data_IF_444459717880
#
_entry.id   IF_444459717880
#
_cell.length_a   1.000
_cell.length_b   1.000
_cell.length_c   1.000
_cell.angle_alpha   90.00
_cell.angle_beta   90.00
_cell.angle_gamma   90.00
#
_symmetry.space_group_name_H-M   'P 1'
#
loop_
_entity.id
_entity.type
_entity.pdbx_description
1 polymer ?
#
# COMPACT_ATOMS: atom_id res chain seq x y z
N UNK A 1 -15.61 6.04 -2.31
CA UNK A 1 -15.05 7.38 -2.32
C UNK A 1 -15.33 8.31 -1.40
N UNK A 2 -16.85 8.15 -0.93
CA UNK A 2 -17.62 9.20 0.14
C UNK A 2 -16.61 10.07 1.23
N UNK A 3 -16.13 9.23 2.56
CA UNK A 3 -15.53 9.40 3.37
C UNK A 3 -14.05 10.20 3.04
N UNK A 4 -13.90 10.15 1.83
CA UNK A 4 -12.52 10.73 1.65
C UNK A 4 -12.76 12.43 1.29
N UNK A 5 -14.13 12.24 0.29
CA UNK A 5 -14.84 13.56 0.06
C UNK A 5 -15.54 14.49 1.46
N UNK A 6 -16.01 13.47 2.44
CA UNK A 6 -16.28 14.26 3.60
C UNK A 6 -15.32 15.01 4.47
N UNK A 7 -13.66 13.71 4.39
CA UNK A 7 -12.91 14.31 4.51
C UNK A 7 -12.22 15.56 4.19
N UNK A 8 -12.07 15.50 3.27
CA UNK A 8 -11.90 17.09 2.45
C UNK A 8 -12.84 18.14 2.85
N UNK A 9 -13.83 17.87 2.98
CA UNK A 9 -14.96 19.09 3.31
C UNK A 9 -14.89 19.69 5.02
N UNK A 10 -14.66 18.17 5.76
CA UNK A 10 -14.72 19.21 7.33
C UNK A 10 -13.79 18.30 8.32
N UNK A 11 -12.98 17.74 7.84
CA UNK A 11 -11.82 17.17 8.30
C UNK A 11 -10.29 17.94 8.18
N UNK A 12 -9.87 17.61 6.77
CA UNK A 12 -8.91 18.37 6.48
C UNK A 12 -8.56 19.33 5.50
N UNK A 13 -10.08 20.35 5.57
CA UNK A 13 -10.09 21.30 4.90
C UNK A 13 -9.23 22.75 5.98
N UNK A 14 -9.33 24.03 5.36
CA UNK A 14 -8.19 25.10 6.09
C UNK A 14 -9.63 25.15 7.51
N UNK A 15 -9.22 25.37 8.37
CA UNK A 15 -9.91 25.30 9.90
C UNK A 15 -10.72 24.28 10.53
N UNK A 16 -10.61 23.22 9.39
CA UNK A 16 -11.31 21.96 10.01
C UNK A 16 -10.98 21.15 10.92
N UNK A 17 -10.61 20.22 11.56
CA UNK A 17 -10.90 19.51 12.52
C UNK A 17 -9.69 19.37 12.89
N UNK A 18 -8.78 18.98 12.01
CA UNK A 18 -7.18 18.56 11.76
C UNK A 18 -6.61 20.29 12.33
N UNK A 19 -6.50 20.71 11.68
CA UNK A 19 -6.09 22.04 11.87
C UNK A 19 -6.63 22.63 13.10
N UNK A 20 -7.65 22.70 14.08
CA UNK A 20 -8.03 23.09 14.74
C UNK A 20 -7.53 22.55 16.27
N UNK A 21 -7.49 20.99 16.03
CA UNK A 21 -7.29 19.69 17.06
C UNK A 21 -5.87 19.54 17.27
N UNK A 22 -4.97 19.45 16.43
CA UNK A 22 -3.75 18.61 16.84
C UNK A 22 -2.74 19.83 16.12
N UNK A 23 -1.51 20.02 17.13
CA UNK A 23 -0.49 21.39 17.38
C UNK A 23 0.02 21.71 16.38
N UNK A 24 0.17 20.88 14.63
CA UNK A 24 0.46 21.72 13.39
C UNK A 24 -0.30 22.37 12.64
N UNK A 25 -1.23 22.55 13.54
CA UNK A 25 -2.68 23.72 12.46
C UNK A 25 -2.18 23.44 11.05
N UNK A 26 -2.36 24.77 10.59
CA UNK A 26 -2.38 24.99 9.29
C UNK A 26 -1.58 24.13 8.54
N UNK A 27 -0.20 23.60 8.93
CA UNK A 27 0.80 22.97 8.16
C UNK A 27 0.82 21.58 8.97
N UNK A 28 -0.41 21.26 8.68
CA UNK A 28 -1.08 19.42 9.05
C UNK A 28 -1.00 18.72 7.39
N UNK A 29 -1.45 19.61 6.21
CA UNK A 29 -1.89 19.13 5.28
C UNK A 29 -0.17 18.55 4.55
N UNK A 30 0.64 19.90 5.32
CA UNK A 30 1.87 20.07 4.24
C UNK A 30 3.02 19.24 4.97
N UNK A 31 2.93 18.68 5.97
CA UNK A 31 3.91 17.79 6.88
C UNK A 31 3.26 16.40 6.04
N UNK A 32 2.08 15.59 5.97
CA UNK A 32 1.99 14.59 5.34
C UNK A 32 2.37 14.49 3.50
N UNK A 33 2.10 15.52 2.86
CA UNK A 33 2.92 16.15 1.73
C UNK A 33 4.29 15.63 2.01
N UNK A 34 4.97 16.56 2.46
CA UNK A 34 6.37 16.08 2.50
C UNK A 34 6.76 14.83 2.84
N UNK A 35 6.20 14.31 3.91
CA UNK A 35 6.24 12.76 4.55
C UNK A 35 6.22 11.81 3.17
N UNK A 36 4.72 12.01 2.37
CA UNK A 36 4.60 11.69 1.00
C UNK A 36 5.41 11.58 -0.14
N UNK A 37 6.43 12.66 -0.42
CA UNK A 37 7.64 13.00 -1.14
C UNK A 37 8.58 12.04 -0.75
N UNK A 38 9.11 12.43 0.77
CA UNK A 38 10.27 12.14 1.06
C UNK A 38 10.17 10.45 1.61
N UNK A 39 9.36 9.84 1.88
CA UNK A 39 9.39 8.48 2.43
C UNK A 39 8.40 7.20 1.83
N UNK A 40 7.16 7.98 1.11
CA UNK A 40 6.08 6.63 0.83
C UNK A 40 6.93 6.04 -0.21
N UNK A 41 6.73 4.69 -0.70
CA UNK A 41 7.00 3.95 -1.48
C UNK A 41 6.13 2.58 -1.09
N UNK A 42 5.22 2.53 -2.58
CA UNK A 42 4.35 1.04 -2.70
C UNK A 42 5.04 -0.28 -1.74
N UNK A 43 6.08 -0.35 -2.63
CA UNK A 43 7.10 -1.39 -2.70
C UNK A 43 7.48 -1.71 -0.82
N UNK A 44 7.81 -1.01 -0.37
CA UNK A 44 8.38 -0.96 0.90
C UNK A 44 6.78 -0.93 2.39
N UNK A 45 4.96 -1.07 1.36
CA UNK A 45 4.22 -1.01 2.12
C UNK A 45 3.40 -2.21 2.64
N UNK A 46 4.22 -3.11 2.35
CA UNK A 46 4.32 -4.53 2.50
C UNK A 46 4.82 -4.95 3.90
N UNK A 47 4.14 -5.49 4.88
CA UNK A 47 3.93 -5.87 6.05
C UNK A 47 5.46 -6.38 6.09
N UNK A 48 5.88 -7.58 5.42
CA UNK A 48 7.32 -8.03 6.20
C UNK A 48 8.26 -7.09 5.72
N UNK A 49 8.13 -6.15 4.80
CA UNK A 49 9.17 -5.25 4.07
C UNK A 49 8.74 -4.30 4.92
N UNK A 50 8.35 -3.56 5.75
CA UNK A 50 7.90 -2.47 6.35
C UNK A 50 8.58 -3.06 8.12
N UNK A 51 8.66 -4.04 8.22
CA UNK A 51 9.10 -4.38 9.80
C UNK A 51 10.14 -4.98 9.86
N UNK A 52 11.34 -4.86 8.40
CA UNK A 52 12.37 -4.80 8.09
C UNK A 52 12.93 -3.94 8.30
N UNK A 53 12.46 -2.68 7.19
CA UNK A 53 13.10 -1.54 6.94
C UNK A 53 13.33 -0.83 8.70
N UNK A 54 11.97 -1.08 9.21
CA UNK A 54 11.58 -0.23 10.74
C UNK A 54 12.96 -0.59 11.05
N UNK A 55 13.82 -1.69 11.34
CA UNK A 55 14.33 -3.30 12.09
C UNK A 55 13.49 -3.73 13.34
N UNK A 56 12.73 -3.51 13.29
CA UNK A 56 12.14 -4.60 14.16
C UNK A 56 11.91 -5.99 13.59
N UNK A 57 12.05 -5.83 12.50
CA UNK A 57 12.07 -7.83 11.79
C UNK A 57 13.45 -8.24 11.59
N UNK A 58 14.04 -9.10 11.05
CA UNK A 58 15.30 -10.08 10.03
C UNK A 58 14.65 -10.57 9.51
N UNK A 59 15.26 -11.18 8.29
CA UNK A 59 14.87 -11.98 7.51
C UNK A 59 15.28 -13.52 7.70
N UNK A 60 14.38 -13.96 8.33
CA UNK A 60 14.47 -15.56 8.35
C UNK A 60 13.40 -16.60 7.29
N UNK A 61 14.28 -17.05 6.11
CA UNK A 61 13.62 -17.77 5.66
C UNK A 61 12.77 -18.98 6.13
N UNK A 62 13.13 -19.28 7.64
CA UNK A 62 12.43 -20.94 8.30
C UNK A 62 11.09 -20.26 8.56
N UNK A 63 11.01 -18.66 8.26
CA UNK A 63 9.97 -18.80 9.75
C UNK A 63 8.63 -18.01 8.46
N UNK A 64 7.29 -18.24 8.76
CA UNK A 64 6.44 -17.79 8.39
C UNK A 64 6.50 -16.44 8.00
N UNK A 65 5.94 -15.97 6.53
CA UNK A 65 6.56 -14.80 5.64
C UNK A 65 7.59 -14.48 5.18
N UNK A 66 8.73 -15.65 5.87
CA UNK A 66 9.86 -15.27 5.24
C UNK A 66 10.67 -14.74 6.78
N UNK A 67 10.21 -13.58 7.67
CA UNK A 67 10.58 -13.01 8.85
C UNK A 67 10.50 -13.33 9.68
N UNK A 68 11.56 -12.96 11.19
CA UNK A 68 11.70 -13.23 12.13
C UNK A 68 11.38 -12.07 12.92
N UNK A 69 10.96 -11.84 13.71
CA UNK A 69 10.67 -10.15 14.96
C UNK A 69 12.10 -10.24 15.66
N UNK A 70 11.98 -8.92 15.79
CA UNK A 70 13.26 -8.65 16.69
C UNK A 70 12.78 -8.59 18.27
N UNK A 71 10.81 -8.25 18.05
CA UNK A 71 10.32 -8.32 19.31
C UNK A 71 9.33 -9.20 19.53
N UNK A 72 9.51 -10.30 19.88
CA UNK A 72 8.64 -11.45 19.93
C UNK A 72 7.05 -11.17 20.10
N UNK A 73 6.79 -10.03 21.14
CA UNK A 73 5.83 -10.09 21.65
C UNK A 73 5.37 -8.77 20.87
N UNK A 74 5.50 -8.17 19.78
CA UNK A 74 4.66 -7.28 19.19
C UNK A 74 3.51 -7.74 18.76
N UNK A 75 2.17 -7.07 19.24
CA UNK A 75 1.13 -7.23 18.75
C UNK A 75 0.54 -6.90 17.54
N UNK A 76 1.38 -5.91 17.22
CA UNK A 76 0.44 -5.04 15.63
C UNK A 76 1.69 -6.29 14.67
N UNK A 77 2.70 -6.24 14.85
CA UNK A 77 3.15 -7.35 13.92
C UNK A 77 2.80 -8.56 13.84
N UNK A 78 2.59 -9.35 15.07
CA UNK A 78 2.40 -10.71 15.20
C UNK A 78 1.13 -11.14 14.72
N UNK A 79 0.31 -9.75 15.13
CA UNK A 79 -1.07 -10.50 14.57
C UNK A 79 -1.24 -10.07 13.26
N UNK A 80 -0.48 -8.77 12.47
CA UNK A 80 -0.27 -9.02 11.40
C UNK A 80 -0.01 -9.35 10.25
N UNK A 81 1.21 -10.31 10.98
CA UNK A 81 1.76 -11.37 9.63
C UNK A 81 0.71 -12.40 9.56
N UNK A 82 -0.15 -12.95 10.62
CA UNK A 82 -1.02 -13.57 10.45
C UNK A 82 -2.26 -13.22 9.31
N UNK A 83 -2.66 -12.27 9.53
CA UNK A 83 -3.72 -11.50 7.93
C UNK A 83 -2.65 -11.22 7.10
N UNK A 84 -1.14 -11.10 7.15
CA UNK A 84 -0.46 -10.91 5.51
C UNK A 84 -0.64 -12.19 4.89
N UNK A 85 -0.66 -13.09 5.94
CA UNK A 85 -0.22 -14.62 5.28
C UNK A 85 -1.46 -14.87 5.06
N UNK A 86 -2.52 -14.65 5.41
CA UNK A 86 -4.57 -15.02 4.78
C UNK A 86 -4.62 -14.81 3.36
N UNK A 87 -4.12 -13.28 3.50
CA UNK A 87 -4.20 -12.39 1.95
C UNK A 87 -3.53 -12.83 1.20
N UNK A 88 -2.29 -13.56 1.45
CA UNK A 88 -1.24 -14.05 0.05
C UNK A 88 -1.68 -15.13 -0.27
N UNK A 89 -1.98 -16.26 1.11
CA UNK A 89 -2.47 -17.66 0.46
C UNK A 89 -4.52 -17.00 -0.06
N UNK A 90 -4.91 -16.52 0.18
CA UNK A 90 -6.03 -16.20 -0.68
C UNK A 90 -5.94 -15.41 -1.96
N UNK A 91 -5.06 -14.97 -2.25
CA UNK A 91 -4.41 -14.27 -3.75
C UNK A 91 -3.85 -14.99 -4.44
N UNK A 92 -2.72 -16.02 -3.78
CA UNK A 92 -1.97 -16.97 -4.57
C UNK A 92 -3.33 -18.19 -5.23
N UNK A 93 -4.57 -18.37 -4.50
CA UNK A 93 -5.73 -19.61 -5.11
C UNK A 93 -6.21 -19.12 -5.67
N UNK A 94 -6.35 -17.97 -5.47
CA UNK A 94 -7.59 -16.36 -6.54
C UNK A 94 -6.89 -16.46 -7.82
N UNK A 95 -5.68 -16.17 -8.30
CA UNK A 95 -5.10 -16.02 -9.39
C UNK A 95 -4.61 -17.26 -9.93
N UNK A 96 -3.87 -18.10 -9.35
CA UNK A 96 -4.50 -19.37 -9.86
C UNK A 96 -5.13 -20.20 -10.45
N UNK A 97 -6.23 -20.18 -10.05
CA UNK A 97 -7.60 -20.82 -10.16
C UNK A 97 -8.22 -19.84 -11.48
N UNK A 98 -7.57 -18.64 -12.04
CA UNK A 98 -8.38 -18.04 -12.95
C UNK A 98 -7.04 -17.69 -13.95
N UNK A 99 -5.68 -18.27 -13.60
CA UNK A 99 -4.52 -17.72 -14.60
C UNK A 99 -3.49 -19.20 -14.22
N UNK A 100 -3.96 -19.91 -14.52
CA UNK A 100 -2.99 -21.30 -14.21
C UNK A 100 -1.84 -21.64 -15.65
N UNK A 101 -1.84 -20.63 -16.64
CA UNK A 101 -0.58 -20.62 -17.23
C UNK A 101 0.03 -19.23 -17.25
N UNK A 102 1.49 -19.17 -17.16
CA UNK A 102 2.21 -18.12 -16.68
C UNK A 102 2.28 -17.29 -18.30
N UNK A 103 2.37 -17.94 -19.46
CA UNK A 103 1.59 -17.29 -20.86
C UNK A 103 0.80 -16.26 -20.87
N UNK A 104 -0.25 -16.12 -20.09
CA UNK A 104 -1.23 -15.21 -20.30
C UNK A 104 -1.32 -13.97 -19.37
N UNK A 105 -0.17 -13.80 -18.92
CA UNK A 105 0.37 -12.52 -18.87
C UNK A 105 1.08 -11.44 -19.19
N UNK A 106 1.69 -12.04 -20.75
CA UNK A 106 2.03 -11.24 -21.70
C UNK A 106 1.80 -11.01 -22.55
N UNK A 107 0.31 -10.88 -22.67
CA UNK A 107 -0.57 -10.21 -23.95
C UNK A 107 -2.29 -9.99 -23.24
N UNK A 108 -1.67 -9.06 -22.94
CA UNK A 108 -2.59 -7.87 -23.27
C UNK A 108 -2.38 -6.45 -23.71
N UNK A 109 -2.39 -5.90 -24.69
CA UNK A 109 -2.52 -5.00 -25.37
C UNK A 109 -4.01 -4.03 -26.01
N UNK A 110 -4.34 -2.94 -26.37
CA UNK A 110 -4.50 -2.03 -25.99
C UNK A 110 -6.25 -1.77 -26.05
N UNK A 111 -7.03 -1.69 -25.02
CA UNK A 111 -8.60 -1.10 -25.54
C UNK A 111 -8.83 0.55 -25.05
N UNK A 112 -8.83 0.90 -26.40
CA UNK A 112 -8.79 2.11 -26.44
C UNK A 112 -10.35 2.25 -26.11
N UNK A 113 -10.54 2.81 -24.83
CA UNK A 113 -12.01 3.83 -24.77
C UNK A 113 -11.62 5.43 -24.98
N UNK A 114 -12.72 5.21 -26.45
CA UNK A 114 -12.93 7.12 -26.87
C UNK A 114 -13.46 7.82 -25.44
N UNK A 115 -12.97 8.01 -24.33
CA UNK A 115 -13.87 9.16 -23.36
C UNK A 115 -12.51 9.51 -22.40
N UNK A 116 -12.89 10.86 -22.72
CA UNK A 116 -12.10 11.91 -22.25
C UNK A 116 -10.92 12.28 -22.13
N UNK A 117 -10.03 12.93 -22.68
CA UNK A 117 -9.08 14.05 -22.31
C UNK A 117 -9.91 15.10 -20.95
N UNK A 118 -9.21 14.74 -19.87
CA UNK A 118 -8.66 15.67 -19.05
C UNK A 118 -8.67 14.57 -17.18
N UNK A 119 -7.27 15.24 -16.93
CA UNK A 119 -6.96 14.58 -15.39
C UNK A 119 -5.84 13.44 -15.45
N UNK A 120 -5.48 13.42 -16.44
CA UNK A 120 -4.11 12.34 -15.40
C UNK A 120 -2.59 13.43 -14.99
N UNK A 121 -3.18 13.85 -14.10
CA UNK A 121 -2.31 14.65 -13.11
C UNK A 121 -1.33 13.82 -12.68
N UNK A 122 -0.10 14.30 -12.76
CA UNK A 122 1.14 13.61 -13.22
C UNK A 122 1.90 12.99 -12.32
N UNK A 123 1.74 13.05 -10.75
CA UNK A 123 2.19 12.66 -9.58
C UNK A 123 2.58 11.26 -9.35
N UNK A 124 1.73 10.11 -10.22
CA UNK A 124 2.04 8.74 -10.15
C UNK A 124 2.53 8.29 -10.72
N UNK A 125 2.98 8.74 -11.71
CA UNK A 125 3.39 8.19 -13.53
C UNK A 125 4.67 8.03 -13.58
N UNK A 126 5.72 8.37 -12.42
CA UNK A 126 7.30 8.17 -12.32
C UNK A 126 7.83 7.29 -11.60
N UNK A 127 7.16 6.60 -10.78
CA UNK A 127 7.45 5.38 -9.49
C UNK A 127 6.86 3.85 -10.11
N UNK A 128 6.31 3.44 -10.89
CA UNK A 128 5.85 2.59 -10.93
C UNK A 128 6.84 1.43 -12.20
N UNK A 129 8.21 2.12 -12.55
CA UNK A 129 8.56 1.03 -12.96
C UNK A 129 9.28 0.20 -12.82
N UNK A 130 9.19 -0.60 -11.91
CA UNK A 130 9.54 -1.81 -10.99
C UNK A 130 8.76 -2.79 -11.49
N UNK A 131 8.74 -3.73 -12.29
CA UNK A 131 7.97 -5.03 -12.73
C UNK A 131 6.97 -5.77 -12.28
N UNK A 132 6.39 -5.84 -12.03
CA UNK A 132 4.79 -6.56 -11.71
C UNK A 132 5.44 -8.26 -11.57
N UNK A 133 5.68 -8.38 -10.08
CA UNK A 133 5.83 -9.75 -9.61
C UNK A 133 4.28 -9.99 -8.55
N UNK A 134 4.65 -11.02 -8.10
CA UNK A 134 3.25 -11.53 -7.22
C UNK A 134 3.39 -10.47 -5.96
N UNK A 135 3.35 -9.70 -5.43
CA UNK A 135 3.48 -8.71 -4.65
C UNK A 135 2.73 -7.40 -5.24
N UNK A 136 2.37 -7.23 -6.42
CA UNK A 136 1.55 -6.27 -6.69
C UNK A 136 -0.19 -6.26 -6.28
N UNK A 137 -0.57 -7.45 -6.66
CA UNK A 137 -2.03 -7.74 -6.05
C UNK A 137 -2.40 -7.95 -4.71
N UNK A 138 -1.24 -7.88 -3.74
CA UNK A 138 -1.56 -8.19 -2.43
C UNK A 138 -1.47 -7.09 -1.97
N UNK A 139 -0.52 -6.14 -2.13
CA UNK A 139 -0.46 -4.78 -1.19
C UNK A 139 -1.41 -3.88 -1.13
N UNK A 140 -2.64 -3.41 -2.57
CA UNK A 140 -3.71 -2.94 -2.49
C UNK A 140 -4.77 -3.41 -1.02
N UNK A 141 -4.70 -4.97 -1.46
CA UNK A 141 -5.51 -5.61 -0.23
C UNK A 141 -5.22 -5.16 1.18
N UNK A 142 -4.08 -5.21 1.42
CA UNK A 142 -3.05 -5.21 2.85
C UNK A 142 -3.34 -3.42 3.08
N UNK A 143 -3.59 -2.53 2.61
CA UNK A 143 -3.26 -1.30 2.12
C UNK A 143 -4.91 -0.88 2.64
N UNK A 144 -5.75 -1.97 2.35
CA UNK A 144 -7.26 -1.32 2.79
C UNK A 144 -7.72 -1.98 3.86
N UNK A 145 -6.78 -2.90 5.12
CA UNK A 145 -7.79 -3.05 5.89
C UNK A 145 -6.62 -1.82 7.24
#
# INVERSE_FOLDING_TARGET
>A
MEINAVARQSLINGGGIIESCFSPGKYSLEISSAAYKSSWRFDMEALPADLIRRGVAVEDPSQPCGIRLVIEDYPYAANGLLVWSAIQDWVTSYVSRFYPDSDTQSQQTPNSIHGGQNSKNQATRTRQTSRGGPNSTRQPIWLAF
#
